data_IF_952186056002
#
_entry.id   IF_952186056002
#
_cell.length_a   1.000
_cell.length_b   1.000
_cell.length_c   1.000
_cell.angle_alpha   90.00
_cell.angle_beta   90.00
_cell.angle_gamma   90.00
#
_symmetry.space_group_name_H-M   'P 1'
#
loop_
_entity.id
_entity.type
_entity.pdbx_description
1 polymer ?
#
# COMPACT_ATOMS: atom_id res chain seq x y z
N UNK A 1 11.97 51.83 -36.50
CA UNK A 1 11.62 50.58 -35.30
C UNK A 1 12.41 49.42 -36.25
N UNK A 2 13.49 48.67 -36.00
CA UNK A 2 14.34 47.51 -36.78
C UNK A 2 13.41 46.34 -37.57
N UNK A 3 13.59 45.62 -38.34
CA UNK A 3 13.09 44.55 -38.83
C UNK A 3 13.18 43.02 -37.30
N UNK A 4 14.17 43.07 -36.56
CA UNK A 4 14.30 42.00 -35.60
C UNK A 4 13.63 42.73 -34.23
N UNK A 5 13.23 44.18 -33.84
CA UNK A 5 12.23 44.32 -33.26
C UNK A 5 10.73 43.63 -33.12
N UNK A 6 10.30 43.58 -34.37
CA UNK A 6 9.29 43.30 -35.21
C UNK A 6 8.85 41.73 -34.60
N UNK A 7 9.98 41.19 -35.11
CA UNK A 7 10.26 39.52 -34.87
C UNK A 7 9.99 39.45 -33.47
N UNK A 8 10.76 40.23 -32.24
CA UNK A 8 10.94 39.73 -31.16
C UNK A 8 9.66 39.91 -30.24
N UNK A 9 9.07 40.94 -30.52
CA UNK A 9 7.45 41.02 -30.50
C UNK A 9 6.54 40.28 -30.51
N UNK A 10 6.58 39.64 -31.73
CA UNK A 10 5.54 38.76 -32.39
C UNK A 10 6.22 37.30 -31.73
N UNK A 11 7.18 36.31 -31.35
CA UNK A 11 7.66 36.06 -30.97
C UNK A 11 6.99 35.57 -29.19
N UNK A 12 7.64 36.83 -28.17
CA UNK A 12 6.93 36.97 -27.22
C UNK A 12 5.22 37.07 -27.29
N UNK A 13 4.84 37.50 -28.26
CA UNK A 13 2.79 37.53 -28.28
C UNK A 13 2.70 35.82 -28.22
N UNK A 14 3.00 35.22 -28.92
CA UNK A 14 3.06 33.64 -29.32
C UNK A 14 3.45 32.52 -27.68
N UNK A 15 4.80 32.83 -27.28
CA UNK A 15 5.06 32.62 -25.98
C UNK A 15 3.89 33.07 -24.96
N UNK A 16 3.60 34.03 -24.74
CA UNK A 16 2.54 34.08 -23.78
C UNK A 16 0.88 33.65 -24.34
N UNK A 17 0.94 33.45 -25.14
CA UNK A 17 -0.33 32.84 -25.90
C UNK A 17 -0.46 31.53 -25.14
N UNK A 18 0.62 30.79 -25.52
CA UNK A 18 0.97 28.88 -25.25
C UNK A 18 1.54 29.08 -23.91
N UNK A 19 1.70 30.10 -23.19
CA UNK A 19 1.68 29.65 -21.62
C UNK A 19 0.37 29.66 -21.39
N UNK A 20 -0.57 30.68 -21.31
CA UNK A 20 -1.87 31.32 -21.24
C UNK A 20 -2.58 29.48 -21.41
N UNK A 21 -2.21 29.12 -22.93
CA UNK A 21 -3.18 27.71 -23.53
C UNK A 21 -2.51 26.90 -22.45
N UNK A 22 -1.42 26.59 -22.00
CA UNK A 22 -1.27 25.42 -21.10
C UNK A 22 -1.84 25.12 -19.83
N UNK A 23 -1.76 26.67 -18.92
CA UNK A 23 -2.45 26.99 -17.81
C UNK A 23 -3.98 26.49 -18.18
N UNK A 24 -4.81 27.12 -18.52
CA UNK A 24 -6.35 27.02 -18.93
C UNK A 24 -6.66 25.65 -18.97
N UNK A 25 -5.48 24.67 -19.60
CA UNK A 25 -6.04 23.49 -19.91
C UNK A 25 -5.51 22.42 -18.27
N UNK A 26 -4.73 23.01 -17.39
CA UNK A 26 -4.02 22.38 -16.22
C UNK A 26 -5.26 22.67 -15.22
N UNK A 27 -5.98 23.36 -14.58
CA UNK A 27 -7.09 23.58 -13.94
C UNK A 27 -8.15 22.53 -14.09
N UNK A 28 -8.76 22.48 -15.17
CA UNK A 28 -9.39 20.91 -15.71
C UNK A 28 -8.99 19.91 -15.45
N UNK A 29 -7.50 19.57 -15.87
CA UNK A 29 -7.07 17.81 -15.14
C UNK A 29 -7.00 17.65 -13.95
N UNK A 30 -6.77 19.40 -13.07
CA UNK A 30 -6.55 18.81 -11.97
C UNK A 30 -7.67 18.44 -11.26
N UNK A 31 -8.94 19.00 -11.78
CA UNK A 31 -10.16 18.91 -11.16
C UNK A 31 -10.80 17.59 -11.38
N UNK A 32 -10.05 16.97 -12.66
CA UNK A 32 -10.59 15.43 -12.85
C UNK A 32 -9.53 14.30 -12.44
N UNK A 33 -8.29 15.52 -11.73
CA UNK A 33 -7.61 13.94 -10.96
C UNK A 33 -7.99 14.20 -9.48
N UNK A 34 -8.40 14.81 -9.05
CA UNK A 34 -8.72 15.51 -7.66
C UNK A 34 -9.91 14.24 -7.32
N UNK A 35 -10.90 14.88 -8.75
CA UNK A 35 -12.26 13.88 -8.21
C UNK A 35 -12.23 12.89 -7.93
N UNK A 36 -11.37 11.80 -9.20
CA UNK A 36 -11.14 10.37 -9.37
C UNK A 36 -10.23 9.73 -8.18
N UNK A 37 -9.36 11.02 -7.75
CA UNK A 37 -8.83 9.82 -6.65
C UNK A 37 -9.25 10.58 -5.34
N UNK A 38 -9.79 11.63 -4.96
CA UNK A 38 -10.94 11.95 -4.20
C UNK A 38 -12.06 10.73 -3.58
N UNK A 39 -13.04 10.64 -4.82
CA UNK A 39 -14.05 10.03 -4.50
C UNK A 39 -13.34 8.27 -4.12
N UNK A 40 -12.22 7.92 -4.72
CA UNK A 40 -11.68 7.10 -4.11
C UNK A 40 -11.22 6.78 -2.58
N UNK A 41 -10.49 7.58 -2.75
CA UNK A 41 -9.79 7.77 -1.27
C UNK A 41 -11.34 8.15 -0.18
N UNK A 42 -12.15 8.78 -0.33
CA UNK A 42 -13.28 9.74 0.06
C UNK A 42 -14.61 8.39 0.69
N UNK A 43 -14.50 7.40 -0.44
CA UNK A 43 -15.37 6.14 -0.29
C UNK A 43 -14.88 5.67 0.45
N UNK A 44 -13.68 5.11 0.82
CA UNK A 44 -12.86 4.21 1.72
C UNK A 44 -12.91 4.84 3.49
N UNK A 45 -13.02 6.29 3.07
CA UNK A 45 -12.64 7.08 4.21
C UNK A 45 -13.48 6.48 5.66
N UNK A 46 -15.09 6.42 5.60
CA UNK A 46 -15.90 5.68 6.78
C UNK A 46 -15.39 4.07 7.11
N UNK A 47 -14.94 3.49 5.88
CA UNK A 47 -14.58 2.32 6.28
C UNK A 47 -13.08 1.90 6.96
N UNK A 48 -12.44 2.73 6.74
CA UNK A 48 -11.19 3.03 7.41
C UNK A 48 -11.05 3.56 8.74
N UNK A 49 -12.28 4.59 8.66
CA UNK A 49 -12.53 5.01 10.51
C UNK A 49 -13.31 4.02 11.62
N UNK A 50 -14.26 3.03 10.25
CA UNK A 50 -14.43 1.91 11.39
C UNK A 50 -13.58 0.91 11.54
N UNK A 51 -12.69 0.84 10.90
CA UNK A 51 -11.89 -0.71 10.80
C UNK A 51 -10.75 0.08 12.11
N UNK A 52 -10.45 1.10 12.16
CA UNK A 52 -9.30 1.79 12.83
C UNK A 52 -10.00 2.13 14.14
N UNK A 53 -10.92 2.17 14.37
CA UNK A 53 -11.41 2.37 15.75
C UNK A 53 -11.93 0.92 16.20
N UNK A 54 -12.38 0.19 15.35
CA UNK A 54 -12.68 -1.20 16.16
C UNK A 54 -11.35 -2.12 16.26
N UNK A 55 -10.27 -1.78 15.62
CA UNK A 55 -8.93 -2.03 15.78
C UNK A 55 -8.20 -1.01 17.38
N UNK A 56 -8.53 -0.16 17.56
CA UNK A 56 -8.19 0.85 18.39
C UNK A 56 -8.80 0.53 19.95
N UNK A 57 -10.10 0.17 19.53
CA UNK A 57 -10.83 -0.35 20.55
C UNK A 57 -10.65 -1.76 21.62
N UNK A 58 -10.67 -2.41 20.68
CA UNK A 58 -10.28 -3.80 20.70
C UNK A 58 -8.65 -3.86 21.68
N UNK A 59 -7.52 -3.28 20.71
CA UNK A 59 -6.06 -3.09 21.57
C UNK A 59 -6.41 -2.36 23.13
N UNK A 60 -7.21 -1.55 23.13
CA UNK A 60 -7.69 -0.57 24.41
C UNK A 60 -8.38 -1.81 25.54
N UNK A 61 -8.88 -2.44 25.12
CA UNK A 61 -9.62 -3.50 26.04
C UNK A 61 -8.68 -4.48 26.12
N UNK A 62 -8.20 -5.11 25.25
CA UNK A 62 -7.54 -6.60 25.64
C UNK A 62 -5.78 -6.32 25.90
N UNK A 63 -5.42 -4.73 25.38
CA UNK A 63 -3.82 -4.67 25.56
C UNK A 63 -3.06 -5.07 24.42
N UNK A 64 -1.99 -5.89 25.35
CA UNK A 64 -0.57 -6.18 24.24
C UNK A 64 -1.22 -7.66 23.66
N UNK A 65 -2.20 -8.05 24.32
CA UNK A 65 -2.32 -9.87 23.50
C UNK A 65 -3.79 -9.48 22.75
N UNK A 66 -3.97 -8.34 22.38
CA UNK A 66 -4.90 -8.23 20.76
C UNK A 66 -3.67 -8.55 19.51
N UNK A 67 -2.64 -8.47 20.18
CA UNK A 67 -1.22 -8.57 18.96
C UNK A 67 -0.63 -9.70 19.38
N UNK A 68 -0.99 -10.58 18.35
CA UNK A 68 0.04 -12.10 18.48
C UNK A 68 1.13 -11.85 18.71
N UNK A 69 2.11 -12.48 20.02
CA UNK A 69 3.51 -12.14 20.32
C UNK A 69 3.67 -10.88 20.61
N UNK A 70 2.38 -10.15 21.31
CA UNK A 70 2.53 -8.48 21.76
C UNK A 70 3.52 -8.86 23.43
N UNK A 71 4.25 -9.89 23.42
CA UNK A 71 5.29 -9.97 24.78
C UNK A 71 6.51 -9.07 24.45
N UNK A 72 6.79 -8.08 25.80
CA UNK A 72 8.41 -8.14 25.62
C UNK A 72 9.40 -9.22 26.03
N UNK A 73 8.67 -10.60 26.05
CA UNK A 73 9.78 -11.62 26.44
C UNK A 73 10.42 -12.06 24.64
N UNK A 74 11.83 -11.82 24.15
CA UNK A 74 11.94 -12.17 23.23
C UNK A 74 11.56 -13.96 23.37
N UNK A 75 10.61 -14.39 21.97
CA UNK A 75 10.16 -15.40 21.50
C UNK A 75 11.53 -15.75 21.23
N UNK A 76 12.32 -17.14 21.92
CA UNK A 76 13.14 -17.88 20.80
C UNK A 76 12.51 -18.01 19.87
N UNK A 77 13.55 -18.38 19.07
CA UNK A 77 13.23 -19.05 17.93
C UNK A 77 12.87 -20.57 18.63
N UNK A 78 11.52 -20.88 17.19
CA UNK A 78 11.30 -22.42 17.46
C UNK A 78 12.13 -23.26 17.21
N UNK A 79 12.50 -24.85 18.19
CA UNK A 79 13.63 -25.33 17.96
C UNK A 79 13.73 -26.07 16.89
N UNK A 80 14.41 -26.35 15.94
CA UNK A 80 14.62 -26.74 15.18
C UNK A 80 14.23 -28.15 15.32
N UNK A 81 13.39 -28.90 14.42
CA UNK A 81 13.17 -30.30 14.59
C UNK A 81 13.28 -30.97 13.64
N UNK A 82 14.27 -32.47 13.94
CA UNK A 82 14.76 -33.22 12.53
C UNK A 82 13.12 -33.74 11.53
N UNK A 83 13.04 -32.87 10.15
CA UNK A 83 11.76 -33.93 9.52
C UNK A 83 12.43 -35.00 9.20
N UNK A 84 13.18 -35.83 9.52
CA UNK A 84 13.03 -36.82 9.16
C UNK A 84 12.61 -37.81 10.69
N UNK A 85 12.71 -37.29 11.77
CA UNK A 85 12.53 -37.86 13.63
C UNK A 85 10.55 -37.49 13.25
N UNK A 86 10.20 -36.80 12.33
CA UNK A 86 8.76 -36.47 12.55
C UNK A 86 8.09 -37.46 11.27
N UNK A 87 8.74 -37.69 10.21
CA UNK A 87 8.60 -39.65 9.61
C UNK A 87 8.71 -40.74 10.08
N UNK A 88 9.69 -40.36 11.21
CA UNK A 88 8.98 -42.19 11.69
C UNK A 88 8.56 -42.55 12.40
N UNK A 89 7.69 -41.37 13.08
CA UNK A 89 5.99 -41.73 13.87
C UNK A 89 5.17 -42.14 13.22
N UNK A 90 4.83 -41.86 11.55
CA UNK A 90 4.90 -42.35 10.23
C UNK A 90 4.78 -43.42 10.02
N UNK A 91 5.76 -44.07 10.07
CA UNK A 91 6.93 -45.06 9.11
C UNK A 91 5.92 -46.28 10.54
N UNK A 92 5.49 -46.21 11.64
CA UNK A 92 4.86 -47.33 12.21
C UNK A 92 3.82 -48.18 11.23
N UNK A 93 3.17 -47.54 10.00
CA UNK A 93 2.57 -48.07 9.20
C UNK A 93 2.91 -49.09 8.53
N UNK A 94 4.99 -49.19 8.48
CA UNK A 94 5.14 -50.43 7.66
C UNK A 94 4.65 -52.12 8.30
N UNK A 95 3.77 -52.98 7.14
CA UNK A 95 3.80 -53.86 7.66
C UNK A 95 4.89 -54.60 7.68
N UNK A 96 5.11 -55.45 8.91
CA UNK A 96 6.29 -56.56 9.15
C UNK A 96 6.23 -56.89 7.52
N UNK A 97 7.61 -56.52 6.91
CA UNK A 97 8.06 -57.89 6.08
C UNK A 97 7.88 -59.14 6.90
N UNK A 98 6.87 -59.81 6.75
CA UNK A 98 6.90 -61.69 7.56
C UNK A 98 7.20 -61.89 6.40
N UNK A 99 8.13 -62.14 4.95
CA UNK A 99 8.20 -62.84 4.04
C UNK A 99 9.30 -63.97 3.89
N UNK A 100 9.01 -65.06 4.57
CA UNK A 100 9.72 -66.35 4.27
C UNK A 100 10.91 -66.55 4.54
#
# INVERSE_FOLDING_TARGET
MSSQSIQSMRQIKILNQQREQGNKGLVPRAKLLLSLGGTFSLAFGPLIIVTVSLFAGLYLYFGQSFVHDGSKKPVAPPPYIDPYELLEDDMISRPSLDVF
#
